data_IF_713301856773
#
_entry.id   IF_713301856773
#
_cell.length_a   1.000
_cell.length_b   1.000
_cell.length_c   1.000
_cell.angle_alpha   90.00
_cell.angle_beta   90.00
_cell.angle_gamma   90.00
#
_symmetry.space_group_name_H-M   'P 1'
#
loop_
_entity.id
_entity.type
_entity.pdbx_description
1 polymer ?
#
# COMPACT_ATOMS: atom_id res chain seq x y z
N UNK A 1 -44.08 -26.50 30.85
CA UNK A 1 -43.22 -26.58 30.03
C UNK A 1 -43.34 -26.26 28.63
N UNK A 2 -42.78 -24.31 28.38
CA UNK A 2 -42.63 -24.11 27.18
C UNK A 2 -41.39 -24.53 26.84
N UNK A 3 -41.08 -25.16 25.74
CA UNK A 3 -40.27 -25.43 25.14
C UNK A 3 -40.04 -24.31 24.12
N UNK A 4 -39.27 -23.17 24.41
CA UNK A 4 -38.77 -22.37 23.49
C UNK A 4 -37.63 -23.24 22.56
N UNK A 5 -38.02 -22.65 21.36
CA UNK A 5 -37.37 -23.43 19.93
C UNK A 5 -36.37 -22.71 19.96
N UNK A 6 -34.67 -22.94 20.79
CA UNK A 6 -34.28 -22.37 20.74
C UNK A 6 -33.09 -22.35 19.32
N UNK A 7 -33.21 -22.93 18.59
CA UNK A 7 -33.02 -23.05 17.28
C UNK A 7 -33.30 -22.13 16.21
N UNK A 8 -34.02 -21.17 16.00
CA UNK A 8 -34.65 -19.95 15.34
C UNK A 8 -34.14 -19.20 15.93
N UNK A 9 -34.12 -18.89 16.78
CA UNK A 9 -33.30 -17.25 17.66
C UNK A 9 -31.63 -17.41 17.36
N UNK A 10 -31.15 -18.80 16.80
CA UNK A 10 -29.46 -18.54 17.32
C UNK A 10 -29.23 -18.39 15.91
N UNK A 11 -29.96 -19.16 14.55
CA UNK A 11 -30.18 -18.56 13.14
C UNK A 11 -30.23 -17.18 12.82
N UNK A 12 -31.39 -16.43 13.56
CA UNK A 12 -31.77 -15.25 12.87
C UNK A 12 -30.34 -14.06 13.37
N UNK A 13 -30.21 -14.64 14.68
CA UNK A 13 -28.46 -13.91 15.15
C UNK A 13 -27.09 -13.97 13.66
N UNK A 14 -27.44 -15.15 13.88
CA UNK A 14 -26.22 -15.33 13.11
C UNK A 14 -26.28 -15.11 11.41
N UNK A 15 -28.03 -14.96 10.75
CA UNK A 15 -27.81 -14.54 9.36
C UNK A 15 -27.54 -12.59 9.58
N UNK A 16 -28.14 -12.00 11.11
CA UNK A 16 -28.15 -10.72 11.05
C UNK A 16 -26.36 -10.21 11.42
N UNK A 17 -25.30 -11.06 11.38
CA UNK A 17 -24.11 -10.99 11.80
C UNK A 17 -23.23 -11.19 10.74
N UNK A 18 -23.53 -12.01 9.85
CA UNK A 18 -22.87 -12.72 8.97
C UNK A 18 -22.63 -11.33 7.43
N UNK A 19 -23.72 -10.77 7.33
CA UNK A 19 -23.98 -9.58 6.44
C UNK A 19 -23.19 -8.50 7.20
N UNK A 20 -23.17 -7.92 8.32
CA UNK A 20 -22.51 -7.19 9.23
C UNK A 20 -20.95 -7.39 8.82
N UNK A 21 -20.48 -8.55 8.84
CA UNK A 21 -19.01 -8.70 8.95
C UNK A 21 -18.93 -8.99 7.55
N UNK A 22 -19.50 -9.14 6.43
CA UNK A 22 -19.13 -8.96 4.98
C UNK A 22 -18.91 -7.33 4.86
N UNK A 23 -19.75 -6.56 5.10
CA UNK A 23 -19.81 -5.04 4.86
C UNK A 23 -18.49 -4.91 5.30
N UNK A 24 -18.16 -4.84 6.84
CA UNK A 24 -16.94 -4.76 7.74
C UNK A 24 -15.61 -4.81 6.83
N UNK A 25 -15.57 -5.75 6.46
CA UNK A 25 -14.48 -6.54 5.83
C UNK A 25 -14.52 -5.76 4.58
N UNK A 26 -15.79 -5.94 3.99
CA UNK A 26 -15.36 -4.78 2.54
C UNK A 26 -14.98 -3.76 2.70
N UNK A 27 -15.28 -2.58 3.68
CA UNK A 27 -14.80 -1.31 4.03
C UNK A 27 -13.44 -2.13 4.75
N UNK A 28 -12.66 -2.42 5.15
CA UNK A 28 -11.92 -2.54 5.61
C UNK A 28 -10.42 -2.71 4.08
N UNK A 29 -11.27 -3.91 3.33
CA UNK A 29 -10.40 -4.02 2.45
C UNK A 29 -10.38 -2.92 0.83
N UNK A 30 -11.24 -2.37 1.26
CA UNK A 30 -11.19 -0.84 0.34
C UNK A 30 -10.24 0.30 0.78
N UNK A 31 -10.57 0.50 2.23
CA UNK A 31 -9.52 1.15 2.95
C UNK A 31 -8.07 0.90 2.53
N UNK A 32 -8.11 -0.53 2.83
CA UNK A 32 -6.44 -0.58 2.70
C UNK A 32 -5.91 -0.34 1.33
N UNK A 33 -7.18 -0.95 0.20
CA UNK A 33 -6.94 -0.96 -1.24
C UNK A 33 -6.12 0.65 -1.80
N UNK A 34 -7.51 1.54 -0.89
CA UNK A 34 -6.76 3.00 -1.68
C UNK A 34 -6.29 3.72 -0.67
N UNK A 35 -5.54 3.29 0.36
CA UNK A 35 -4.15 4.02 1.05
C UNK A 35 -3.35 3.36 0.55
N UNK A 36 -3.04 1.98 0.03
CA UNK A 36 -2.14 1.51 -0.46
C UNK A 36 -1.98 1.37 -2.08
N UNK A 37 -2.77 2.07 -2.77
CA UNK A 37 -2.76 3.31 -4.27
C UNK A 37 -2.21 4.67 -3.71
N UNK A 38 -2.29 5.04 -3.04
CA UNK A 38 -1.68 6.34 -2.72
C UNK A 38 -0.52 6.51 -2.16
N UNK A 39 -0.29 5.91 -0.92
CA UNK A 39 1.19 5.42 -0.96
C UNK A 39 1.96 4.92 -2.33
N UNK A 40 1.38 4.16 -2.74
CA UNK A 40 2.50 3.79 -3.68
C UNK A 40 2.82 4.62 -5.52
N UNK A 41 1.47 5.61 -5.03
CA UNK A 41 1.95 6.58 -6.10
C UNK A 41 2.47 7.96 -5.93
N UNK A 42 2.41 7.99 -4.68
CA UNK A 42 3.45 8.94 -3.71
C UNK A 42 5.16 8.67 -4.02
N UNK A 43 5.26 6.91 -3.56
CA UNK A 43 6.16 6.42 -3.92
C UNK A 43 6.86 6.65 -5.08
N UNK A 44 6.09 6.70 -6.44
CA UNK A 44 6.42 6.62 -8.04
C UNK A 44 6.91 8.33 -8.08
N UNK A 45 6.10 9.31 -7.57
CA UNK A 45 6.32 10.13 -7.91
C UNK A 45 7.69 10.87 -7.18
N UNK A 46 8.07 10.78 -5.79
CA UNK A 46 9.39 11.12 -5.23
C UNK A 46 10.26 9.87 -6.08
N UNK A 47 10.17 9.07 -7.03
CA UNK A 47 11.59 8.16 -7.78
C UNK A 47 11.50 8.96 -9.30
N UNK A 48 10.30 9.61 -9.55
CA UNK A 48 10.48 10.51 -10.95
C UNK A 48 10.88 11.63 -10.46
N UNK A 49 10.83 12.60 -9.11
CA UNK A 49 11.36 13.18 -8.55
C UNK A 49 13.29 13.33 -8.65
N UNK A 50 13.52 11.92 -7.69
CA UNK A 50 14.95 11.77 -8.08
C UNK A 50 15.74 11.55 -9.23
N UNK A 51 14.91 10.77 -10.42
CA UNK A 51 15.73 10.93 -11.59
C UNK A 51 15.80 12.32 -12.20
N UNK A 52 14.92 12.95 -12.29
CA UNK A 52 14.90 14.44 -12.78
C UNK A 52 16.30 15.27 -11.94
N UNK A 53 16.12 14.82 -10.64
CA UNK A 53 17.36 15.49 -10.25
C UNK A 53 18.59 14.66 -10.47
N UNK A 54 18.61 13.44 -10.93
CA UNK A 54 19.74 13.02 -11.23
C UNK A 54 20.61 13.56 -12.90
N UNK A 55 19.11 13.39 -13.79
CA UNK A 55 19.35 13.92 -14.60
C UNK A 55 19.68 15.39 -15.02
N UNK A 56 19.64 16.47 -14.14
CA UNK A 56 19.69 17.81 -13.87
C UNK A 56 21.09 17.89 -13.56
N UNK A 57 21.68 17.07 -12.53
CA UNK A 57 23.15 17.32 -12.11
C UNK A 57 24.18 16.61 -13.49
N UNK A 58 23.27 15.23 -14.26
CA UNK A 58 24.34 15.00 -15.21
C UNK A 58 24.46 15.48 -16.24
N UNK A 59 23.35 16.64 -16.54
CA UNK A 59 23.52 17.93 -17.93
C UNK A 59 24.03 18.65 -16.74
N UNK A 60 24.81 19.51 -15.64
CA UNK A 60 25.12 20.50 -15.26
C UNK A 60 26.54 20.15 -15.03
N UNK A 61 26.52 18.52 -15.01
CA UNK A 61 28.38 17.52 -14.86
C UNK A 61 28.86 18.25 -16.71
N UNK A 62 28.25 17.61 -17.61
CA UNK A 62 28.70 17.58 -18.89
C UNK A 62 28.82 18.71 -19.71
N UNK A 63 28.43 20.12 -18.65
CA UNK A 63 28.47 21.76 -18.98
C UNK A 63 30.36 22.24 -18.78
N UNK A 64 30.62 21.34 -18.00
CA UNK A 64 32.01 21.53 -17.19
C UNK A 64 32.10 22.49 -16.24
N UNK A 65 31.79 21.96 -15.43
CA UNK A 65 31.44 23.30 -14.45
C UNK A 65 32.76 24.32 -14.12
N UNK A 66 32.77 25.25 -14.00
CA UNK A 66 33.89 26.46 -13.86
C UNK A 66 34.47 26.22 -12.64
N UNK A 67 34.12 25.61 -11.64
CA UNK A 67 34.49 25.60 -10.16
C UNK A 67 34.01 24.56 -9.59
N UNK A 68 35.18 23.85 -9.18
CA UNK A 68 34.92 22.60 -8.56
C UNK A 68 34.00 22.78 -6.82
N UNK A 69 33.53 23.80 -6.48
CA UNK A 69 32.54 23.84 -5.37
C UNK A 69 31.05 23.76 -5.76
N UNK A 70 31.02 24.34 -6.84
CA UNK A 70 29.40 23.97 -7.69
C UNK A 70 29.21 22.14 -7.82
N UNK A 71 30.27 21.45 -7.99
CA UNK A 71 30.20 19.82 -7.99
C UNK A 71 29.89 19.70 -7.09
N UNK A 72 30.49 19.87 -5.92
CA UNK A 72 30.74 19.54 -4.51
C UNK A 72 29.02 19.31 -3.92
N UNK A 73 28.40 20.90 -4.12
CA UNK A 73 27.35 21.46 -4.26
C UNK A 73 26.04 19.90 -4.79
N UNK A 74 26.21 20.16 -6.00
CA UNK A 74 26.04 19.07 -6.63
C UNK A 74 25.31 17.83 -6.25
N UNK A 75 26.79 17.30 -6.19
CA UNK A 75 26.95 16.15 -5.04
C UNK A 75 26.05 15.96 -4.01
N UNK A 76 26.37 17.05 -3.15
CA UNK A 76 25.78 16.82 -1.76
C UNK A 76 24.49 17.04 -2.12
N UNK A 77 23.70 17.48 -3.14
CA UNK A 77 22.18 17.78 -3.56
C UNK A 77 21.71 16.32 -3.42
N UNK A 78 22.12 15.55 -4.11
CA UNK A 78 22.07 14.48 -4.94
C UNK A 78 21.53 13.30 -3.60
N UNK A 79 23.00 13.34 -2.68
CA UNK A 79 23.10 12.42 -1.37
C UNK A 79 22.28 13.02 -0.41
N UNK A 80 21.73 14.10 -0.25
CA UNK A 80 20.50 14.58 0.72
C UNK A 80 19.43 14.42 0.26
N UNK A 81 19.01 14.62 -0.77
CA UNK A 81 17.82 13.84 -1.56
C UNK A 81 17.66 12.52 -1.74
N UNK A 82 18.08 11.59 -1.17
CA UNK A 82 17.52 9.99 -1.48
C UNK A 82 16.56 9.87 0.03
N UNK A 83 15.27 10.19 -0.78
CA UNK A 83 14.62 9.91 0.41
C UNK A 83 14.10 8.60 0.02
N UNK A 84 14.17 7.54 0.60
CA UNK A 84 13.91 6.28 0.88
C UNK A 84 12.22 6.17 1.54
N UNK A 85 11.42 6.66 1.07
CA UNK A 85 10.01 6.78 1.49
C UNK A 85 9.45 5.36 1.71
N UNK A 86 9.56 4.51 2.49
CA UNK A 86 8.74 3.36 2.89
C UNK A 86 7.67 3.69 3.60
N UNK A 87 6.60 3.22 3.17
CA UNK A 87 5.17 3.73 4.20
C UNK A 87 5.55 2.09 4.89
N UNK A 88 5.04 1.99 5.59
CA UNK A 88 4.74 0.36 6.41
C UNK A 88 3.56 0.40 7.50
N UNK A 89 2.95 -0.67 6.88
CA UNK A 89 1.77 -1.12 8.06
C UNK A 89 1.99 -1.29 9.58
N UNK A 90 2.20 -0.77 10.15
CA UNK A 90 2.47 -0.49 12.08
C UNK A 90 4.08 -1.41 11.56
N UNK A 91 5.12 -0.94 10.77
CA UNK A 91 6.55 -1.25 10.75
C UNK A 91 6.62 -3.54 10.51
N UNK A 92 5.26 -3.88 10.34
CA UNK A 92 4.93 -5.07 9.86
C UNK A 92 5.49 -5.51 8.49
N UNK A 93 4.75 -4.42 7.85
CA UNK A 93 4.80 -4.75 5.92
C UNK A 93 4.81 -3.13 5.28
N UNK A 94 5.80 -3.66 4.15
CA UNK A 94 5.80 -2.17 3.13
C UNK A 94 4.25 -2.39 2.52
N UNK A 95 3.99 -1.14 2.71
CA UNK A 95 2.59 -1.00 2.02
C UNK A 95 3.28 -0.50 0.52
N UNK A 96 3.26 -1.34 -0.45
CA UNK A 96 3.80 -1.97 -2.02
C UNK A 96 2.43 -2.81 -2.84
N UNK A 97 2.70 -2.01 -4.06
CA UNK A 97 1.89 -2.84 -5.56
C UNK A 97 1.75 -4.12 -5.15
N UNK A 98 2.93 -4.76 -4.11
CA UNK A 98 3.04 -6.67 -3.84
C UNK A 98 2.60 -7.24 -3.42
N UNK A 99 2.20 -6.31 -2.46
CA UNK A 99 1.37 -6.51 -0.80
C UNK A 99 -0.05 -6.72 -1.18
N UNK A 100 -0.19 -5.65 -2.30
CA UNK A 100 -1.41 -5.57 -2.79
C UNK A 100 -2.25 -6.94 -3.45
N UNK A 101 -1.53 -6.85 -4.67
CA UNK A 101 -1.43 -8.34 -5.33
C UNK A 101 -1.78 -9.84 -4.66
N UNK A 102 -0.52 -9.50 -3.80
CA UNK A 102 -0.84 -10.49 -2.65
C UNK A 102 -1.97 -11.22 -1.51
N UNK A 103 -2.24 -9.71 -1.09
CA UNK A 103 -3.56 -9.98 -0.73
C UNK A 103 -5.07 -10.21 -1.47
N UNK A 104 -4.79 -9.64 -2.67
CA UNK A 104 -6.24 -10.14 -3.65
C UNK A 104 -5.57 -11.87 -3.78
N UNK A 105 -5.17 -12.09 -4.20
CA UNK A 105 -4.82 -13.80 -4.06
C UNK A 105 -5.09 -14.11 -3.52
N UNK A 106 -4.60 -13.53 -2.10
CA UNK A 106 -5.13 -14.69 -0.87
C UNK A 106 -6.57 -14.90 -1.02
N UNK A 107 -7.03 -13.53 -1.20
CA UNK A 107 -8.71 -13.11 -0.80
C UNK A 107 -9.84 -14.52 -2.17
N UNK A 108 -8.96 -13.89 -3.29
CA UNK A 108 -9.54 -14.97 -4.61
C UNK A 108 -9.82 -16.82 -3.98
N UNK A 109 -7.80 -17.09 -3.83
CA UNK A 109 -7.95 -18.19 -3.17
C UNK A 109 -8.86 -19.27 -2.35
N UNK A 110 -8.94 -17.89 -0.83
CA UNK A 110 -9.81 -18.81 -0.01
C UNK A 110 -11.61 -18.35 -0.19
N UNK A 111 -11.81 -17.35 -1.19
CA UNK A 111 -13.30 -17.81 -1.87
C UNK A 111 -13.27 -19.00 -2.79
N UNK A 112 -12.38 -19.22 -3.22
CA UNK A 112 -12.70 -20.47 -3.86
C UNK A 112 -12.49 -21.47 -3.61
N UNK A 113 -11.79 -21.85 -2.42
CA UNK A 113 -11.83 -22.84 -1.42
C UNK A 113 -13.13 -22.99 -0.62
N UNK A 114 -13.97 -21.49 -0.37
CA UNK A 114 -15.03 -21.64 0.54
C UNK A 114 -16.39 -21.68 -0.38
N UNK A 115 -16.03 -22.22 -2.02
CA UNK A 115 -17.39 -22.55 -2.49
C UNK A 115 -17.10 -23.55 -3.01
N UNK A 116 -16.62 -24.68 -2.81
CA UNK A 116 -16.07 -25.58 -3.03
C UNK A 116 -15.92 -26.69 -1.76
N UNK A 117 -15.93 -26.02 -0.95
CA UNK A 117 -16.49 -26.58 0.48
C UNK A 117 -17.91 -26.64 1.07
#
# INVERSE_FOLDING_TARGET
>A
MVLLNTTEFSNIELAIRAPMYLILFSWIALHFMKVTLTASKLIDICNGWRLLQMDVVKNCANMKPKRSEEFRYLLLFIKCSKLDLGFTGLGMFQLNRSLLLTMVSAVLSYSVLAVTF
#
